data_IF_986734594783
#
_entry.id   IF_986734594783
#
_cell.length_a   1.000
_cell.length_b   1.000
_cell.length_c   1.000
_cell.angle_alpha   90.00
_cell.angle_beta   90.00
_cell.angle_gamma   90.00
#
_symmetry.space_group_name_H-M   'P 1'
#
loop_
_entity.id
_entity.type
_entity.pdbx_description
1 polymer ?
#
# COMPACT_ATOMS: atom_id res chain seq x y z
N UNK A 1 -2.98 -3.07 4.50
CA UNK A 1 -2.95 -3.72 2.76
C UNK A 1 -1.77 -2.82 2.15
N UNK A 2 -1.99 -1.59 1.44
CA UNK A 2 -0.71 -0.83 0.77
C UNK A 2 0.32 -1.11 1.95
N UNK A 3 0.41 -0.60 2.67
CA UNK A 3 1.89 -0.47 3.75
C UNK A 3 2.01 -1.63 3.93
N UNK A 4 1.52 -2.48 3.97
CA UNK A 4 1.90 -4.13 4.10
C UNK A 4 2.14 -4.67 3.16
N UNK A 5 1.90 -4.42 2.00
CA UNK A 5 2.61 -5.14 0.32
C UNK A 5 3.67 -3.90 0.41
N UNK A 6 4.04 -2.81 0.84
CA UNK A 6 5.01 -2.06 0.28
C UNK A 6 6.02 -2.49 1.45
N UNK A 7 5.76 -2.74 2.80
CA UNK A 7 7.03 -3.46 3.92
C UNK A 7 7.53 -4.43 2.76
N UNK A 8 6.55 -5.47 1.95
CA UNK A 8 7.44 -6.76 1.67
C UNK A 8 8.27 -5.81 0.70
N UNK A 9 7.97 -5.48 0.05
CA UNK A 9 8.69 -4.83 -1.18
C UNK A 9 10.43 -4.08 -0.88
N UNK A 10 10.17 -3.45 0.56
CA UNK A 10 11.54 -2.76 1.11
C UNK A 10 12.44 -3.97 1.59
N UNK A 11 11.80 -5.20 2.43
CA UNK A 11 11.94 -6.10 2.98
C UNK A 11 13.26 -7.02 1.40
N UNK A 12 12.43 -7.11 0.72
CA UNK A 12 12.74 -7.71 -0.57
C UNK A 12 14.25 -6.76 -1.31
N UNK A 13 13.69 -5.45 -1.33
CA UNK A 13 15.18 -4.90 -1.83
C UNK A 13 16.15 -4.63 -0.88
N UNK A 14 16.13 -4.75 0.72
CA UNK A 14 16.76 -4.92 1.41
C UNK A 14 17.98 -5.88 1.88
N UNK A 15 17.19 -7.05 1.10
CA UNK A 15 17.91 -8.23 1.35
C UNK A 15 19.04 -8.16 -0.39
N UNK A 16 18.46 -7.45 -1.05
CA UNK A 16 19.53 -6.84 -2.65
C UNK A 16 20.87 -6.80 -2.02
N UNK A 17 20.29 -5.22 -1.07
CA UNK A 17 21.74 -4.13 -0.82
C UNK A 17 22.24 -5.01 -0.04
N UNK A 18 21.95 -5.93 1.06
CA UNK A 18 22.81 -6.93 2.02
C UNK A 18 23.36 -7.54 1.34
N UNK A 19 22.98 -8.31 0.12
CA UNK A 19 24.03 -9.40 -0.92
C UNK A 19 25.10 -8.67 -1.28
N UNK A 20 24.56 -7.15 -1.63
CA UNK A 20 26.10 -6.24 -2.55
C UNK A 20 26.66 -5.70 -1.23
N UNK A 21 26.27 -5.64 -0.11
CA UNK A 21 26.96 -4.94 1.02
C UNK A 21 27.74 -5.97 1.52
N UNK A 22 27.81 -7.38 1.15
CA UNK A 22 28.64 -8.56 2.00
C UNK A 22 27.94 -9.43 3.61
N UNK A 23 26.22 -8.27 3.70
CA UNK A 23 25.98 -9.10 5.15
C UNK A 23 25.15 -10.55 4.75
N UNK A 24 25.03 -11.04 3.37
CA UNK A 24 23.94 -11.93 3.48
C UNK A 24 24.95 -12.84 1.80
N UNK A 25 25.13 -14.27 2.02
CA UNK A 25 26.06 -14.54 0.91
C UNK A 25 24.97 -14.91 -0.75
N UNK A 26 23.94 -14.69 -0.70
CA UNK A 26 22.92 -15.33 -1.35
C UNK A 26 21.59 -14.06 -1.64
N UNK A 27 21.24 -14.03 -2.93
CA UNK A 27 20.22 -13.30 -3.58
C UNK A 27 18.68 -14.23 -3.45
N UNK A 28 17.39 -13.35 -4.00
CA UNK A 28 16.26 -14.07 -4.00
C UNK A 28 16.66 -15.24 -5.60
N UNK A 29 15.66 -15.99 -5.49
CA UNK A 29 15.37 -17.24 -6.32
C UNK A 29 14.85 -16.40 -7.66
N UNK A 30 15.19 -17.11 -8.77
CA UNK A 30 14.41 -16.37 -10.61
C UNK A 30 12.94 -16.34 -10.10
N UNK A 31 12.47 -17.37 -9.27
CA UNK A 31 10.91 -17.52 -9.38
C UNK A 31 10.12 -16.34 -8.31
N UNK A 32 11.18 -16.49 -7.26
CA UNK A 32 10.96 -14.93 -6.22
C UNK A 32 10.90 -13.65 -6.90
N UNK A 33 11.89 -13.60 -7.87
CA UNK A 33 12.11 -12.14 -8.38
C UNK A 33 10.82 -11.93 -9.72
N UNK A 34 10.32 -13.12 -10.03
CA UNK A 34 9.30 -13.11 -10.97
C UNK A 34 8.23 -12.41 -10.47
N UNK A 35 7.94 -13.16 -9.20
CA UNK A 35 6.47 -12.76 -8.57
C UNK A 35 6.68 -11.54 -8.03
N UNK A 36 7.77 -11.01 -7.38
CA UNK A 36 7.98 -9.56 -7.03
C UNK A 36 7.34 -8.63 -7.84
N UNK A 37 8.06 -8.87 -9.11
CA UNK A 37 7.92 -8.26 -10.67
C UNK A 37 6.38 -7.95 -10.90
N UNK A 38 5.96 -9.32 -11.34
CA UNK A 38 4.66 -8.92 -11.93
C UNK A 38 3.67 -8.87 -11.10
N UNK A 39 3.25 -9.84 -9.73
CA UNK A 39 2.69 -9.19 -8.61
C UNK A 39 2.68 -8.25 -7.93
N UNK A 40 3.57 -8.21 -6.96
CA UNK A 40 3.63 -7.22 -5.99
C UNK A 40 3.77 -5.62 -6.31
N UNK A 41 4.45 -5.39 -7.36
CA UNK A 41 4.83 -4.10 -7.75
C UNK A 41 3.30 -3.59 -8.81
N UNK A 42 2.85 -4.84 -9.05
CA UNK A 42 1.07 -4.32 -9.69
C UNK A 42 0.37 -3.86 -8.61
N UNK A 43 0.43 -4.35 -7.29
CA UNK A 43 -0.74 -4.47 -6.87
C UNK A 43 -0.49 -3.22 -5.58
N UNK A 44 0.78 -2.77 -5.30
CA UNK A 44 1.14 -1.60 -4.99
C UNK A 44 0.87 -0.27 -5.68
N UNK A 45 1.48 -0.56 -7.01
CA UNK A 45 1.07 0.57 -7.78
C UNK A 45 -0.62 0.93 -8.18
N UNK A 46 -1.11 -0.55 -7.75
CA UNK A 46 -2.49 -0.24 -8.37
C UNK A 46 -3.48 -0.14 -6.61
N UNK A 47 -2.80 0.05 -5.74
CA UNK A 47 -3.30 0.73 -4.37
C UNK A 47 -2.67 1.61 -4.14
N UNK A 48 -1.79 2.24 -4.70
CA UNK A 48 -1.11 3.79 -4.26
C UNK A 48 -1.77 4.63 -5.64
N UNK A 49 -1.24 4.82 -6.60
CA UNK A 49 -1.47 5.08 -7.53
C UNK A 49 -2.82 5.31 -7.84
N UNK A 50 -3.61 3.91 -8.70
CA UNK A 50 -5.27 3.99 -8.92
C UNK A 50 -6.14 3.79 -8.49
N UNK A 51 -5.60 4.45 -7.09
CA UNK A 51 -6.52 4.65 -5.80
C UNK A 51 -6.76 6.51 -5.71
N UNK A 52 -6.14 6.70 -6.07
CA UNK A 52 -5.69 8.55 -6.20
C UNK A 52 -6.88 9.14 -6.94
N UNK A 53 -7.47 8.87 -8.15
CA UNK A 53 -8.50 9.68 -8.96
C UNK A 53 -9.61 9.03 -7.74
N UNK A 54 -9.93 8.04 -7.08
CA UNK A 54 -10.86 7.85 -6.57
C UNK A 54 -11.08 8.72 -4.89
N UNK A 55 -10.03 8.67 -4.27
CA UNK A 55 -9.83 9.45 -3.34
C UNK A 55 -10.64 10.84 -3.16
N UNK A 56 -10.92 11.44 -3.70
CA UNK A 56 -11.44 12.77 -3.92
C UNK A 56 -12.81 12.48 -3.66
N UNK A 57 -13.31 11.60 -4.16
CA UNK A 57 -15.01 11.36 -4.55
C UNK A 57 -15.33 10.18 -2.99
N UNK A 58 -14.31 9.92 -2.71
CA UNK A 58 -14.37 8.82 -1.22
C UNK A 58 -14.14 9.55 -0.07
N UNK A 59 -13.54 11.10 -0.16
CA UNK A 59 -13.38 11.62 0.76
C UNK A 59 -14.38 12.67 1.07
N UNK A 60 -15.31 12.95 -0.02
CA UNK A 60 -16.36 13.99 -0.22
C UNK A 60 -17.05 13.35 0.40
N UNK A 61 -17.56 12.35 0.30
CA UNK A 61 -18.91 11.18 0.48
C UNK A 61 -18.67 10.50 2.33
N UNK A 62 -17.10 10.78 2.73
CA UNK A 62 -17.00 10.32 4.17
C UNK A 62 -17.28 11.51 4.78
N UNK A 63 -17.02 12.84 4.37
CA UNK A 63 -17.34 14.21 4.85
C UNK A 63 -18.70 14.69 5.09
N UNK A 64 -19.37 13.92 4.32
CA UNK A 64 -21.20 14.72 3.85
C UNK A 64 -21.40 13.51 5.24
N UNK A 65 -21.32 11.95 5.40
CA UNK A 65 -21.82 11.07 6.49
C UNK A 65 -21.43 11.54 7.89
N UNK A 66 -19.98 12.07 7.97
CA UNK A 66 -19.72 12.86 9.07
C UNK A 66 -20.37 13.92 9.82
N UNK A 67 -21.22 15.21 8.68
CA UNK A 67 -21.68 15.75 8.69
C UNK A 67 -22.91 15.78 9.53
N UNK A 68 -23.70 14.69 8.54
CA UNK A 68 -25.04 13.89 8.76
C UNK A 68 -25.05 13.57 10.19
N UNK A 69 -24.37 12.24 10.57
CA UNK A 69 -23.98 12.29 11.95
C UNK A 69 -23.99 13.64 12.98
N UNK A 70 -22.99 14.26 12.65
CA UNK A 70 -23.12 15.04 13.82
C UNK A 70 -24.26 16.03 14.15
N UNK A 71 -25.04 16.57 13.05
CA UNK A 71 -26.33 17.20 13.29
C UNK A 71 -27.38 15.96 13.44
N UNK A 72 -27.73 15.00 12.91
CA UNK A 72 -28.38 13.82 13.64
C UNK A 72 -27.83 13.95 15.68
N UNK A 73 -26.74 13.85 15.70
CA UNK A 73 -26.11 13.94 17.21
C UNK A 73 -26.96 15.44 18.18
N UNK A 74 -26.65 16.01 17.40
CA UNK A 74 -27.39 17.53 17.72
C UNK A 74 -28.68 18.15 18.24
N UNK A 75 -29.66 16.76 17.26
CA UNK A 75 -30.46 16.96 17.16
C UNK A 75 -31.52 16.08 17.93
N UNK A 76 -30.68 14.86 18.52
CA UNK A 76 -31.40 14.24 19.70
C UNK A 76 -31.00 14.77 21.34
N UNK A 77 -30.21 15.73 21.35
CA UNK A 77 -29.62 16.30 22.67
C UNK A 77 -30.72 17.59 22.65
#
# INVERSE_FOLDING_TARGET
MHLTLGLILVTYHARIAWYHNGFVDSVWSAGVDKFVSTTLIFFVMWTGLAKWPIYPAYKKRKNRKRREKKAEASATE
#
